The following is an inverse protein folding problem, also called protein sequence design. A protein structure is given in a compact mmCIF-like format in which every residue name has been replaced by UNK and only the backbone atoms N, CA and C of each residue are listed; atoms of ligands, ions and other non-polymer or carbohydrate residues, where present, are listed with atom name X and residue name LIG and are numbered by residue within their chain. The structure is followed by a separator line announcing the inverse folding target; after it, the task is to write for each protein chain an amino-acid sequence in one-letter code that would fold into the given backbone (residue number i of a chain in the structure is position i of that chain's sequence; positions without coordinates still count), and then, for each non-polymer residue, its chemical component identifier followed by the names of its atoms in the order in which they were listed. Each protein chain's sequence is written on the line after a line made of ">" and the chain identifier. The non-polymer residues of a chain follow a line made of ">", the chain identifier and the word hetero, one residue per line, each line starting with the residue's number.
data_IF_190975607005
#
_entry.id   IF_190975607005
#
_cell.length_a   1.000
_cell.length_b   1.000
_cell.length_c   1.000
_cell.angle_alpha   90.00
_cell.angle_beta   90.00
_cell.angle_gamma   90.00
#
_symmetry.space_group_name_H-M   'P 1'
#
loop_
_entity.id
_entity.type
_entity.pdbx_description
1 polymer ?
#
# COMPACT_ATOMS: atom_id res chain seq x y z
N UNK A 1 10.80 18.87 36.40
CA UNK A 1 10.05 19.41 35.08
C UNK A 1 11.09 19.13 33.92
N UNK A 2 12.18 20.29 33.96
CA UNK A 2 12.98 20.52 32.55
C UNK A 2 13.56 19.24 32.24
N UNK A 3 13.94 18.20 32.75
CA UNK A 3 14.40 16.75 32.09
C UNK A 3 13.45 15.81 32.10
N UNK A 4 12.67 15.99 32.42
CA UNK A 4 11.29 15.30 31.64
C UNK A 4 10.46 15.44 30.92
N UNK A 5 10.49 16.87 30.52
CA UNK A 5 10.24 17.81 29.48
C UNK A 5 11.65 16.70 28.15
N UNK A 6 12.72 17.20 28.19
CA UNK A 6 13.92 16.58 27.48
C UNK A 6 13.35 15.43 26.91
N UNK A 7 13.20 13.91 28.26
CA UNK A 7 13.33 13.02 27.68
C UNK A 7 11.48 12.72 26.98
N UNK A 8 10.88 13.43 26.98
CA UNK A 8 9.20 13.60 26.28
C UNK A 8 9.61 14.16 24.68
N UNK A 9 10.21 14.79 24.68
CA UNK A 9 10.55 15.04 23.63
C UNK A 9 11.79 14.81 22.46
N UNK A 10 12.41 13.95 23.43
CA UNK A 10 13.15 12.92 22.56
C UNK A 10 12.63 11.30 22.30
N UNK A 11 11.39 11.17 23.12
CA UNK A 11 10.39 9.93 22.89
C UNK A 11 9.68 10.06 21.86
N UNK A 12 9.32 11.72 21.36
CA UNK A 12 8.55 11.74 20.37
C UNK A 12 9.31 12.11 19.01
N UNK A 13 10.63 12.88 19.20
CA UNK A 13 11.31 12.67 17.70
C UNK A 13 12.04 11.38 17.37
N UNK A 14 11.83 9.90 18.68
CA UNK A 14 12.51 8.86 18.20
C UNK A 14 11.02 8.11 17.37
N UNK A 15 10.25 8.45 17.97
CA UNK A 15 8.71 7.97 17.27
C UNK A 15 8.43 8.47 15.94
N UNK A 16 8.60 9.61 15.70
CA UNK A 16 8.64 10.40 14.34
C UNK A 16 10.20 10.03 13.44
N UNK A 17 11.09 9.75 13.99
CA UNK A 17 12.33 8.93 12.96
C UNK A 17 11.40 7.65 12.66
N UNK A 18 11.43 6.71 13.66
CA UNK A 18 11.11 5.37 13.75
C UNK A 18 9.75 5.68 12.57
N UNK A 19 8.53 6.30 12.84
CA UNK A 19 7.76 6.39 11.55
C UNK A 19 8.10 6.53 10.44
N UNK A 20 9.18 7.45 10.20
CA UNK A 20 9.43 7.97 8.79
C UNK A 20 10.45 7.29 8.27
N UNK A 21 10.88 6.42 8.68
CA UNK A 21 12.07 4.94 8.26
C UNK A 21 10.85 3.68 7.98
N UNK A 22 9.77 3.76 8.64
CA UNK A 22 8.93 2.83 8.39
C UNK A 22 8.28 3.11 7.02
N UNK A 23 8.14 4.33 6.99
CA UNK A 23 7.22 4.90 5.82
C UNK A 23 7.92 4.59 4.41
N UNK A 24 9.38 4.93 4.67
CA UNK A 24 10.24 4.63 3.79
C UNK A 24 10.53 3.70 3.83
N UNK A 25 10.39 2.85 4.23
CA UNK A 25 10.90 1.14 4.06
C UNK A 25 9.87 0.32 2.83
N UNK A 26 8.27 0.80 3.54
CA UNK A 26 7.17 0.29 2.97
C UNK A 26 7.26 0.75 1.49
N UNK A 27 7.73 1.92 1.52
CA UNK A 27 7.92 2.46 0.00
C UNK A 27 9.02 1.76 -1.58
N UNK A 28 10.10 1.20 -0.52
CA UNK A 28 10.98 0.69 -0.98
C UNK A 28 10.70 -0.69 -1.10
N UNK A 29 9.94 -1.25 -0.23
CA UNK A 29 9.07 -2.97 -0.36
C UNK A 29 8.47 -3.10 -1.99
N UNK A 30 7.56 -1.91 -2.28
CA UNK A 30 6.76 -1.92 -3.10
C UNK A 30 7.69 -2.26 -4.50
N UNK A 31 7.83 -3.65 -4.78
CA UNK A 31 8.38 -4.63 -5.61
C UNK A 31 7.62 -4.59 -6.88
N UNK A 32 7.13 -3.32 -7.12
CA UNK A 32 6.14 -2.91 -8.24
C UNK A 32 7.25 -2.52 -9.67
N UNK A 33 8.12 -1.96 -8.91
CA UNK A 33 9.23 -1.19 -9.11
C UNK A 33 9.76 -2.41 -10.38
N UNK A 34 10.22 -3.61 -10.23
CA UNK A 34 10.84 -4.57 -10.88
C UNK A 34 9.85 -5.33 -11.56
N UNK A 35 8.63 -5.59 -11.74
CA UNK A 35 7.60 -5.54 -12.84
C UNK A 35 8.23 -5.55 -14.09
N UNK A 36 8.37 -6.68 -14.43
CA UNK A 36 8.31 -6.83 -16.00
C UNK A 36 7.75 -7.98 -16.66
N UNK A 37 6.51 -7.74 -17.40
CA UNK A 37 5.47 -8.33 -18.24
C UNK A 37 4.78 -9.05 -17.24
N UNK A 38 3.58 -9.52 -17.47
CA UNK A 38 2.47 -10.41 -17.09
C UNK A 38 1.31 -9.56 -16.61
N UNK A 39 0.66 -10.16 -15.87
CA UNK A 39 -1.06 -9.94 -15.55
C UNK A 39 -1.08 -9.50 -13.99
N UNK A 40 -2.12 -8.15 -14.05
CA UNK A 40 -2.39 -7.95 -13.07
C UNK A 40 -3.03 -8.23 -12.60
N UNK A 41 -3.73 -8.35 -11.18
CA UNK A 41 -5.23 -9.09 -10.99
C UNK A 41 -5.52 -8.43 -9.24
N UNK A 42 -6.45 -7.31 -9.53
CA UNK A 42 -6.85 -6.48 -8.47
C UNK A 42 -8.10 -7.06 -7.94
N UNK A 43 -8.27 -7.03 -6.37
CA UNK A 43 -9.47 -8.09 -6.05
C UNK A 43 -10.35 -7.23 -5.53
N UNK A 44 -11.75 -7.31 -5.74
CA UNK A 44 -12.21 -6.22 -4.98
C UNK A 44 -12.55 -6.31 -3.57
N UNK A 45 -12.53 -5.00 -3.54
CA UNK A 45 -12.72 -4.98 -1.98
C UNK A 45 -14.21 -3.57 -1.01
N UNK A 46 -14.51 -3.76 -0.08
CA UNK A 46 -15.85 -3.56 0.33
C UNK A 46 -15.37 -1.62 0.96
N UNK A 47 -13.76 -1.82 1.03
CA UNK A 47 -13.18 -0.39 1.31
C UNK A 47 -12.70 0.49 0.18
N UNK A 48 -13.75 1.46 -0.20
CA UNK A 48 -13.82 2.04 -1.06
C UNK A 48 -12.48 2.77 -0.92
N UNK A 49 -11.84 3.35 -0.10
CA UNK A 49 -10.10 4.34 -0.64
C UNK A 49 -9.38 2.76 -0.96
N UNK A 50 -9.47 1.93 -0.45
CA UNK A 50 -8.22 0.27 -0.33
C UNK A 50 -8.44 0.26 -2.22
N UNK A 51 -9.72 0.29 -2.39
CA UNK A 51 -10.41 0.18 -3.56
C UNK A 51 -9.72 0.70 -5.00
N UNK A 52 -9.74 2.10 -4.59
CA UNK A 52 -9.32 3.56 -5.59
C UNK A 52 -7.80 2.82 -5.33
N UNK A 53 -7.01 2.87 -4.28
CA UNK A 53 -5.93 2.89 -4.59
C UNK A 53 -4.68 1.85 -5.26
N UNK A 54 -5.64 0.61 -4.78
CA UNK A 54 -5.06 -0.72 -5.47
C UNK A 54 -5.19 -0.30 -7.08
N UNK A 55 -7.03 -0.32 -7.83
CA UNK A 55 -7.12 0.50 -9.13
C UNK A 55 -6.25 1.25 -9.38
N UNK A 56 -6.02 2.58 -9.00
CA UNK A 56 -4.99 3.56 -9.38
C UNK A 56 -3.39 3.04 -9.47
N UNK A 57 -2.95 2.25 -8.36
CA UNK A 57 -1.29 1.77 -8.87
C UNK A 57 -1.40 0.72 -9.76
N UNK A 58 -2.66 -0.29 -10.07
CA UNK A 58 -2.81 -0.95 -10.96
C UNK A 58 -2.70 -0.64 -12.35
N UNK A 59 -3.02 0.45 -12.37
CA UNK A 59 -3.15 1.41 -13.68
C UNK A 59 -2.14 2.15 -13.92
N UNK A 60 -1.56 2.58 -12.91
CA UNK A 60 -0.44 3.10 -13.42
C UNK A 60 0.58 2.11 -13.75
N UNK A 61 1.07 0.74 -13.00
CA UNK A 61 1.53 -0.20 -14.17
C UNK A 61 1.24 -0.38 -15.17
N UNK A 62 0.07 -0.87 -15.96
CA UNK A 62 -0.13 -0.89 -17.14
C UNK A 62 0.48 0.33 -18.07
N UNK A 63 -0.34 1.12 -17.59
CA UNK A 63 0.13 2.93 -18.19
C UNK A 63 1.84 2.59 -18.07
N UNK A 64 2.36 2.55 -17.48
CA UNK A 64 4.03 1.98 -17.49
C UNK A 64 4.92 1.11 -18.52
N UNK A 65 3.94 0.27 -18.51
CA UNK A 65 4.11 -0.69 -19.11
C UNK A 65 4.79 -1.94 -18.32
N UNK A 66 4.71 -1.77 -16.99
CA UNK A 66 5.18 -2.95 -16.44
C UNK A 66 4.20 -4.26 -16.15
N UNK A 67 2.96 -4.15 -16.91
CA UNK A 67 1.79 -4.93 -17.06
C UNK A 67 1.36 -5.07 -18.29
N UNK A 68 1.25 -6.35 -18.62
CA UNK A 68 0.75 -6.44 -20.26
C UNK A 68 -0.74 -6.55 -20.32
N UNK A 69 -1.47 -6.96 -19.26
CA UNK A 69 -2.92 -6.99 -18.94
C UNK A 69 -3.24 -6.60 -17.53
N UNK A 70 -4.81 -6.32 -17.10
CA UNK A 70 -5.30 -5.86 -16.39
C UNK A 70 -6.70 -6.48 -15.92
N UNK A 71 -6.91 -7.77 -15.04
CA UNK A 71 -7.88 -8.14 -14.71
C UNK A 71 -8.54 -7.36 -13.46
N UNK A 72 -9.44 -7.21 -13.50
CA UNK A 72 -10.68 -7.36 -12.44
C UNK A 72 -10.94 -7.81 -11.55
N UNK A 73 -11.16 -8.56 -10.36
CA UNK A 73 -11.70 -9.37 -10.07
C UNK A 73 -12.99 -8.66 -8.88
N UNK A 74 -14.20 -8.92 -9.42
CA UNK A 74 -14.75 -8.12 -8.50
C UNK A 74 -16.36 -8.88 -8.18
N UNK A 75 -16.99 -9.18 -7.52
CA UNK A 75 -18.01 -9.91 -7.13
C UNK A 75 -18.80 -9.77 -5.63
N UNK A 76 -19.58 -9.76 -5.17
CA UNK A 76 -20.41 -10.13 -3.65
C UNK A 76 -19.72 -11.85 -3.59
N UNK A 77 -18.96 -11.49 -2.26
CA UNK A 77 -18.61 -13.11 -1.91
C UNK A 77 -19.65 -13.84 -2.13
N UNK A 78 -19.84 -15.36 -2.69
CA UNK A 78 -20.61 -16.10 -2.42
C UNK A 78 -20.91 -16.40 -0.98
N UNK A 79 -22.37 -15.47 -0.96
CA UNK A 79 -23.18 -15.85 0.59
C UNK A 79 -23.72 -16.98 0.33
N UNK A 80 -22.98 -18.48 -0.08
CA UNK A 80 -24.01 -19.53 0.11
C UNK A 80 -23.05 -20.60 0.44
N UNK A 81 -22.66 -21.28 1.06
CA UNK A 81 -22.54 -22.43 1.35
C UNK A 81 -23.99 -22.96 1.40
N UNK A 82 -23.89 -23.84 0.49
CA UNK A 82 -25.59 -25.06 0.28
C UNK A 82 -24.54 -25.77 0.99
#
# INVERSE_FOLDING_TARGET
>A
MRKLRKLLFWLIALDLLATLVFWGATRFMDQSGALSGGTGVVFYTDNQRDAAGRIAKAANLLKAGKLDRLYMVGGHRPQEGW
#
